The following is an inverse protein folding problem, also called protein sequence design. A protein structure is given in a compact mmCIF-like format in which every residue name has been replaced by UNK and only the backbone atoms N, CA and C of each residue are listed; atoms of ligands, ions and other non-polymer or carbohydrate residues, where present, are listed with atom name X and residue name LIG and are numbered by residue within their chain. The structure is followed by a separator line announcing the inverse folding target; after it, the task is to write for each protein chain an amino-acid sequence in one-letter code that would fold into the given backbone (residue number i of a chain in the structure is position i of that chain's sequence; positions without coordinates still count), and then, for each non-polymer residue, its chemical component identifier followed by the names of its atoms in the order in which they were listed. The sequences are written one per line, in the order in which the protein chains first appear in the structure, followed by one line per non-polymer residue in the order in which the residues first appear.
data_IF_681206815427
#
_entry.id   IF_681206815427
#
_cell.length_a   1.000
_cell.length_b   1.000
_cell.length_c   1.000
_cell.angle_alpha   90.00
_cell.angle_beta   90.00
_cell.angle_gamma   90.00
#
_symmetry.space_group_name_H-M   'P 1'
#
loop_
_entity.id
_entity.type
_entity.pdbx_description
1 polymer ?
#
# COMPACT_ATOMS: atom_id res chain seq x y z
N UNK A 1 7.78 7.52 -1.29
CA UNK A 1 8.05 6.30 -2.38
C UNK A 1 8.87 5.84 -1.07
N UNK A 2 9.29 4.60 -1.23
CA UNK A 2 10.00 4.05 -0.31
C UNK A 2 10.64 2.56 -1.24
N UNK A 3 12.24 2.74 -1.91
CA UNK A 3 13.04 2.16 -3.08
C UNK A 3 13.94 2.11 -2.30
N UNK A 4 14.41 0.99 -1.82
CA UNK A 4 15.55 0.45 -1.29
C UNK A 4 16.72 0.05 -2.13
N UNK A 5 15.90 -0.61 -2.98
CA UNK A 5 16.82 -0.97 -4.24
C UNK A 5 17.53 0.27 -5.24
N UNK A 6 17.12 1.24 -5.81
CA UNK A 6 17.04 2.49 -6.39
C UNK A 6 16.24 1.68 -7.80
N UNK A 7 15.85 1.14 -7.94
CA UNK A 7 15.69 0.98 -9.17
C UNK A 7 14.36 1.67 -9.67
N UNK A 8 13.12 0.92 -9.30
CA UNK A 8 11.99 1.38 -9.51
C UNK A 8 11.12 2.33 -9.39
N UNK A 9 11.47 3.47 -8.19
CA UNK A 9 10.74 4.47 -7.91
C UNK A 9 11.64 5.48 -7.88
N UNK A 10 13.11 5.61 -8.12
CA UNK A 10 13.74 6.35 -7.95
C UNK A 10 13.44 7.67 -9.22
N UNK A 11 13.04 6.89 -10.57
CA UNK A 11 12.54 8.04 -11.48
C UNK A 11 11.25 8.71 -11.15
N UNK A 12 11.09 8.43 -10.11
CA UNK A 12 9.75 10.29 -9.88
C UNK A 12 10.26 10.67 -8.97
N UNK A 13 11.59 11.20 -8.55
CA UNK A 13 12.29 12.22 -7.95
C UNK A 13 11.80 13.39 -8.58
N UNK A 14 11.47 14.22 -7.46
CA UNK A 14 11.50 15.52 -8.28
C UNK A 14 10.03 15.86 -8.37
N UNK A 15 8.93 15.12 -8.68
CA UNK A 15 7.49 15.58 -8.69
C UNK A 15 6.75 16.27 -7.68
N UNK A 16 5.65 16.97 -8.52
CA UNK A 16 5.14 18.05 -7.02
C UNK A 16 4.27 17.05 -6.14
N UNK A 17 4.03 15.81 -6.27
CA UNK A 17 3.05 15.20 -5.49
C UNK A 17 4.33 14.36 -4.22
N UNK A 18 5.16 14.38 -4.74
CA UNK A 18 6.42 14.17 -3.31
C UNK A 18 6.43 14.18 -2.15
N UNK A 19 5.54 14.07 -1.01
CA UNK A 19 5.76 14.52 0.23
C UNK A 19 7.39 14.62 0.97
N UNK A 20 8.11 13.83 0.32
CA UNK A 20 9.61 14.02 0.88
C UNK A 20 9.89 13.02 -0.55
N UNK A 21 11.76 13.35 -0.61
CA UNK A 21 12.62 12.83 -1.51
C UNK A 21 12.36 10.90 -1.61
N UNK A 22 12.36 10.07 -2.72
CA UNK A 22 12.20 8.52 -2.48
C UNK A 22 13.17 8.60 -1.49
N UNK A 23 12.68 7.34 -0.40
CA UNK A 23 13.32 6.97 0.79
C UNK A 23 14.35 5.51 -0.05
N UNK A 24 15.08 5.61 0.17
CA UNK A 24 16.68 4.87 -0.51
C UNK A 24 17.21 3.59 0.56
N UNK A 25 17.12 4.64 2.15
CA UNK A 25 17.96 3.99 3.01
C UNK A 25 17.32 3.38 3.83
N UNK A 26 17.52 2.23 4.10
CA UNK A 26 16.54 1.08 5.30
C UNK A 26 16.46 1.86 6.66
N UNK A 27 17.37 2.47 7.05
CA UNK A 27 17.50 2.86 8.51
C UNK A 27 16.34 4.16 8.72
N UNK A 28 15.87 4.57 7.05
CA UNK A 28 15.10 6.00 7.08
C UNK A 28 13.89 5.51 6.94
N UNK A 29 13.55 4.37 6.60
CA UNK A 29 11.99 3.59 6.14
C UNK A 29 11.08 3.87 7.86
N UNK A 30 11.60 3.40 9.01
CA UNK A 30 11.28 3.51 10.10
C UNK A 30 10.71 4.98 10.38
N UNK A 31 11.07 6.04 10.12
CA UNK A 31 11.01 6.86 10.39
C UNK A 31 9.84 7.98 9.37
N UNK A 32 9.52 7.30 8.30
CA UNK A 32 8.79 7.18 7.11
C UNK A 32 7.44 6.52 7.35
N UNK A 33 7.48 5.37 8.13
CA UNK A 33 6.31 4.68 8.82
C UNK A 33 5.81 5.66 9.86
N UNK A 34 6.58 6.25 10.76
CA UNK A 34 6.26 6.79 12.06
C UNK A 34 5.55 7.88 11.62
N UNK A 35 5.96 8.64 10.71
CA UNK A 35 5.71 10.13 10.14
C UNK A 35 4.57 9.94 9.73
N UNK A 36 3.70 9.03 8.53
CA UNK A 36 2.36 8.20 8.67
C UNK A 36 1.75 8.22 9.93
N UNK A 37 2.26 7.55 10.65
CA UNK A 37 1.61 7.24 11.60
C UNK A 37 0.95 8.41 12.53
N UNK A 38 1.96 9.98 12.71
CA UNK A 38 1.43 10.82 13.29
C UNK A 38 0.47 11.34 12.45
N UNK A 39 0.90 11.48 10.94
CA UNK A 39 0.21 12.49 10.52
C UNK A 39 -1.70 11.84 10.45
N UNK A 40 -2.00 10.30 10.66
CA UNK A 40 -2.77 9.66 10.64
C UNK A 40 -3.65 10.42 11.70
N UNK A 41 -2.61 10.24 13.36
CA UNK A 41 -3.38 10.88 14.59
C UNK A 41 -3.72 12.18 14.51
N UNK A 42 -2.76 13.21 13.51
CA UNK A 42 -3.25 14.38 13.81
C UNK A 42 -4.97 14.58 12.93
N UNK A 43 -4.90 13.71 11.58
CA UNK A 43 -5.82 13.77 10.83
C UNK A 43 -7.30 13.53 11.67
N UNK A 44 -6.84 12.31 12.34
CA UNK A 44 -7.80 12.11 13.39
C UNK A 44 -8.31 13.33 14.31
N UNK A 45 -7.30 13.62 15.03
CA UNK A 45 -7.79 15.43 15.87
C UNK A 45 -8.17 16.48 15.05
N UNK A 46 -7.78 17.04 14.03
CA UNK A 46 -8.70 18.01 12.88
C UNK A 46 -9.75 17.42 12.64
N UNK A 47 -10.27 16.47 12.58
CA UNK A 47 -11.54 15.83 12.28
C UNK A 47 -12.54 15.50 13.47
N UNK A 48 -12.11 15.71 14.30
CA UNK A 48 -12.44 15.68 15.90
C UNK A 48 -13.07 17.26 16.23
N UNK A 49 -11.76 17.59 15.81
CA UNK A 49 -12.53 19.22 16.19
C UNK A 49 -13.01 19.98 15.41
N UNK A 50 -13.29 19.68 13.84
CA UNK A 50 -14.00 20.26 13.07
C UNK A 50 -15.29 19.55 12.62
N UNK A 51 -15.93 18.51 13.34
CA UNK A 51 -16.67 17.33 13.54
C UNK A 51 -16.47 17.13 12.12
N UNK A 52 -15.44 16.45 11.37
CA UNK A 52 -15.87 15.60 10.57
C UNK A 52 -15.84 14.63 10.64
N UNK A 53 -16.44 13.53 9.85
CA UNK A 53 -16.27 11.93 10.00
C UNK A 53 -15.37 11.06 9.37
N UNK A 54 -14.40 11.70 8.49
CA UNK A 54 -13.63 11.27 7.66
C UNK A 54 -12.87 12.40 6.48
N UNK A 55 -12.19 11.81 5.66
CA UNK A 55 -11.32 12.77 4.94
C UNK A 55 -12.20 13.20 3.81
N UNK A 56 -13.38 12.35 3.14
CA UNK A 56 -14.05 13.23 2.17
C UNK A 56 -15.29 13.92 2.34
N UNK A 57 -15.84 13.44 3.61
CA UNK A 57 -16.93 14.70 4.53
C UNK A 57 -16.02 16.18 4.96
N UNK A 58 -14.50 15.84 5.50
CA UNK A 58 -14.05 17.05 5.89
C UNK A 58 -13.83 17.46 4.45
N UNK A 59 -13.30 17.09 2.95
CA UNK A 59 -13.07 17.92 2.20
C UNK A 59 -14.14 18.65 1.20
N UNK A 60 -15.50 17.78 1.00
CA UNK A 60 -16.57 18.21 0.61
C UNK A 60 -17.66 19.39 1.58
N UNK A 61 -17.66 18.63 2.49
CA UNK A 61 -18.66 19.26 3.36
C UNK A 61 -18.21 20.76 4.25
N UNK A 62 -16.84 20.25 5.07
CA UNK A 62 -16.16 21.20 6.18
C UNK A 62 -15.54 22.27 5.70
N UNK A 63 -14.19 21.79 5.15
CA UNK A 63 -13.20 22.71 4.31
C UNK A 63 -13.53 24.12 3.32
N UNK A 64 -15.13 23.93 2.80
CA UNK A 64 -15.67 25.14 2.26
C UNK A 64 -16.28 26.23 3.07
N UNK A 65 -16.98 25.72 4.02
CA UNK A 65 -17.45 25.94 5.26
C UNK A 65 -16.16 26.73 5.99
N UNK A 66 -15.32 26.50 5.75
CA UNK A 66 -14.00 27.22 7.28
C UNK A 66 -13.26 28.09 5.92
N UNK A 67 -13.30 28.17 5.09
CA UNK A 67 -12.21 28.72 3.25
C UNK A 67 -11.30 27.88 3.74
N UNK A 68 -10.90 27.07 4.48
CA UNK A 68 -10.10 25.75 4.37
C UNK A 68 -9.85 25.24 2.81
N UNK A 69 -8.58 24.88 2.66
CA UNK A 69 -7.87 24.26 1.67
C UNK A 69 -8.32 22.73 1.72
N UNK A 70 -8.77 21.71 0.48
CA UNK A 70 -9.22 20.48 0.87
C UNK A 70 -7.52 19.72 1.37
N UNK A 71 -8.16 18.98 2.01
CA UNK A 71 -6.85 17.92 2.72
C UNK A 71 -6.54 16.76 1.62
N UNK A 72 -5.13 16.24 1.23
CA UNK A 72 -4.95 15.74 0.21
C UNK A 72 -4.87 14.29 0.88
N UNK A 73 -4.56 13.17 0.10
CA UNK A 73 -5.16 12.08 0.40
C UNK A 73 -3.55 11.52 0.21
N UNK A 74 -3.29 10.50 0.97
CA UNK A 74 -1.82 10.28 0.84
C UNK A 74 -1.64 9.07 0.52
N UNK A 75 -0.75 8.66 -0.46
CA UNK A 75 -0.28 6.76 -0.99
C UNK A 75 1.05 7.31 -0.59
N UNK A 76 1.31 6.09 0.22
CA UNK A 76 2.96 5.72 0.55
C UNK A 76 3.09 4.34 -0.10
N UNK A 77 3.69 4.29 -1.13
CA UNK A 77 4.22 3.32 -2.22
C UNK A 77 5.69 2.56 -1.58
N UNK A 78 5.62 1.40 -1.45
CA UNK A 78 6.65 0.38 -0.73
C UNK A 78 6.50 -0.70 -1.53
N UNK A 79 7.75 -0.48 -2.48
CA UNK A 79 8.26 -1.57 -3.73
C UNK A 79 8.86 -2.59 -3.25
N UNK A 80 9.52 -3.09 -2.33
CA UNK A 80 9.72 -4.23 -1.50
C UNK A 80 9.62 -4.66 0.27
N UNK A 81 8.83 -4.87 0.20
CA UNK A 81 7.85 -5.42 1.48
C UNK A 81 9.74 -6.14 2.51
N UNK A 82 9.88 -7.04 1.71
CA UNK A 82 10.86 -8.05 2.12
C UNK A 82 12.65 -7.48 2.88
N UNK A 83 12.62 -6.49 2.07
CA UNK A 83 13.68 -5.88 2.71
C UNK A 83 13.48 -5.22 4.29
N UNK A 84 12.29 -4.52 4.31
CA UNK A 84 11.72 -4.30 5.58
C UNK A 84 11.71 -5.26 6.89
N UNK A 85 10.92 -6.35 6.46
CA UNK A 85 10.68 -7.37 6.96
C UNK A 85 12.40 -8.35 7.54
N UNK A 86 12.83 -8.50 6.97
CA UNK A 86 14.70 -8.83 6.93
C UNK A 86 15.24 -7.77 7.99
N UNK A 87 15.11 -6.67 8.10
CA UNK A 87 16.09 -5.30 8.53
C UNK A 87 15.09 -5.07 9.85
N UNK A 88 13.76 -5.06 10.32
CA UNK A 88 12.91 -4.84 11.16
C UNK A 88 11.64 -5.75 11.16
N UNK A 89 11.47 -7.08 11.34
CA UNK A 89 10.56 -7.14 11.03
C UNK A 89 9.34 -6.93 12.52
N UNK A 90 9.37 -7.20 13.36
CA UNK A 90 8.03 -6.72 14.26
C UNK A 90 7.73 -4.97 14.06
N UNK A 91 8.76 -4.12 14.37
CA UNK A 91 8.65 -3.12 14.01
C UNK A 91 7.73 -2.46 12.85
N UNK A 92 8.14 -3.19 11.67
CA UNK A 92 7.34 -2.81 10.17
C UNK A 92 6.17 -3.38 10.16
N UNK A 93 6.10 -4.88 10.71
CA UNK A 93 4.73 -5.35 10.77
C UNK A 93 3.64 -4.73 11.61
N UNK A 94 4.06 -4.20 13.16
CA UNK A 94 3.03 -3.52 14.05
C UNK A 94 2.87 -2.26 13.40
N UNK A 95 3.61 -1.64 12.63
CA UNK A 95 3.46 -0.28 12.43
C UNK A 95 2.78 -0.40 10.99
N UNK A 96 2.73 -0.82 10.01
CA UNK A 96 1.96 -1.39 8.69
C UNK A 96 0.64 -1.76 9.13
N UNK A 97 0.53 -2.63 9.64
CA UNK A 97 -0.65 -3.29 10.56
C UNK A 97 -1.19 -1.81 10.82
N UNK A 98 -0.88 -0.79 11.89
CA UNK A 98 -1.81 0.07 12.76
C UNK A 98 -2.17 1.00 11.90
N UNK A 99 -1.45 1.39 10.59
CA UNK A 99 -1.60 2.52 9.55
C UNK A 99 -2.75 1.79 8.88
N UNK A 100 -2.69 0.40 8.50
CA UNK A 100 -3.95 -0.03 7.17
C UNK A 100 -5.43 -0.33 8.32
N UNK A 101 -5.28 -0.47 9.21
CA UNK A 101 -6.64 -0.61 10.55
C UNK A 101 -7.38 0.71 10.37
N UNK A 102 -6.09 2.08 10.22
CA UNK A 102 -7.01 3.08 10.43
C UNK A 102 -7.04 4.04 9.25
N UNK A 103 -6.01 4.14 8.61
CA UNK A 103 -5.81 4.53 7.31
C UNK A 103 -7.51 4.80 6.52
N UNK A 104 -8.38 4.19 6.35
CA UNK A 104 -9.26 4.33 5.68
C UNK A 104 -10.09 5.71 5.83
N UNK A 105 -10.09 6.02 6.96
CA UNK A 105 -11.36 7.72 7.38
C UNK A 105 -10.31 8.94 7.09
N UNK A 106 -8.68 8.78 7.36
CA UNK A 106 -8.03 9.60 7.47
C UNK A 106 -7.00 9.67 5.86
N UNK A 107 -8.20 9.47 4.41
CA UNK A 107 -7.16 9.10 3.74
C UNK A 107 -6.03 8.72 3.32
N UNK A 108 -5.20 8.43 4.20
CA UNK A 108 -3.93 7.79 3.74
C UNK A 108 -4.09 6.11 3.36
N UNK A 109 -3.33 5.94 2.27
CA UNK A 109 -3.40 4.57 2.01
C UNK A 109 -1.86 4.23 1.72
N UNK A 110 -2.00 3.18 1.72
CA UNK A 110 -0.71 1.85 1.24
C UNK A 110 -0.80 0.81 0.16
N UNK A 111 0.01 0.93 -0.25
CA UNK A 111 0.87 0.24 -1.61
C UNK A 111 2.02 -0.36 -1.22
N UNK A 112 1.78 -2.05 -1.23
CA UNK A 112 2.76 -2.57 -0.71
C UNK A 112 3.30 -3.85 -1.57
N UNK A 113 4.55 -4.04 -2.42
CA UNK A 113 4.50 -5.01 -3.28
C UNK A 113 6.14 -5.61 -2.97
N UNK A 114 6.11 -7.00 -3.02
CA UNK A 114 7.10 -8.05 -2.94
C UNK A 114 7.28 -8.55 -3.88
N UNK A 115 8.67 -8.80 -3.95
CA UNK A 115 9.21 -9.57 -4.64
C UNK A 115 9.56 -11.48 -4.36
N UNK A 116 8.89 -11.68 -3.04
CA UNK A 116 9.59 -12.67 -2.17
C UNK A 116 8.00 -12.87 -1.63
N UNK A 117 7.46 -13.84 -2.22
CA UNK A 117 6.26 -14.17 -1.49
C UNK A 117 6.17 -15.50 -0.08
N UNK A 118 6.69 -15.25 0.66
CA UNK A 118 6.71 -15.93 1.82
C UNK A 118 5.85 -16.19 2.63
N UNK A 119 5.80 -16.97 3.29
CA UNK A 119 4.49 -16.59 4.70
C UNK A 119 5.48 -15.70 5.82
N UNK A 120 7.31 -15.70 5.50
CA UNK A 120 7.49 -14.77 6.46
C UNK A 120 7.93 -13.08 5.97
N UNK A 121 7.76 -12.80 5.21
CA UNK A 121 7.05 -11.78 4.64
C UNK A 121 5.49 -11.13 4.14
N UNK A 122 4.87 -12.44 3.71
CA UNK A 122 3.37 -11.92 3.73
C UNK A 122 2.58 -12.62 4.52
N UNK A 123 2.74 -12.24 6.20
CA UNK A 123 2.39 -12.97 7.21
C UNK A 123 0.62 -12.94 7.38
N UNK A 124 0.18 -13.77 8.38
CA UNK A 124 -1.33 -13.95 8.43
C UNK A 124 -1.61 -12.49 8.81
N UNK A 125 -0.99 -11.84 9.59
CA UNK A 125 -1.54 -10.22 10.37
C UNK A 125 -1.32 -9.56 8.80
N UNK A 126 -0.32 -9.29 7.72
CA UNK A 126 -0.35 -8.33 6.91
C UNK A 126 -1.56 -8.92 5.88
N UNK A 127 -1.90 -9.90 5.74
CA UNK A 127 -2.91 -10.75 5.18
C UNK A 127 -4.19 -10.02 5.70
N UNK A 128 -4.16 -10.16 6.95
CA UNK A 128 -5.37 -9.41 7.52
C UNK A 128 -5.82 -8.47 7.71
N UNK A 129 -4.77 -7.19 7.26
CA UNK A 129 -5.20 -6.02 7.30
C UNK A 129 -4.58 -5.61 6.06
N UNK A 130 -4.41 -6.13 4.58
CA UNK A 130 -4.13 -6.00 3.05
C UNK A 130 -5.22 -6.50 2.05
N UNK A 131 -6.61 -7.15 2.09
CA UNK A 131 -7.64 -7.62 1.97
C UNK A 131 -8.02 -7.19 0.51
N UNK A 132 -7.57 -6.00 -0.06
CA UNK A 132 -7.27 -5.98 -1.87
C UNK A 132 -5.67 -6.49 -2.11
N UNK A 133 -5.99 -7.27 -3.12
CA UNK A 133 -4.30 -8.25 -3.12
C UNK A 133 -4.48 -8.52 -4.43
N UNK A 134 -3.05 -7.81 -5.59
CA UNK A 134 -2.84 -8.45 -6.12
C UNK A 134 -1.83 -9.14 -6.67
N UNK A 135 -2.02 -10.11 -7.45
CA UNK A 135 -1.18 -11.48 -7.94
C UNK A 135 -0.58 -11.45 -9.34
N UNK A 136 0.68 -11.19 -9.49
CA UNK A 136 1.29 -10.75 -10.68
C UNK A 136 1.69 -12.80 -11.18
N UNK A 137 2.37 -13.18 -12.30
CA UNK A 137 2.90 -14.61 -12.22
C UNK A 137 4.12 -14.77 -11.19
N UNK A 138 3.59 -16.16 -10.38
CA UNK A 138 4.67 -16.52 -9.48
C UNK A 138 5.30 -17.82 -9.65
N UNK A 139 6.08 -17.84 -9.23
CA UNK A 139 7.13 -19.57 -9.84
C UNK A 139 6.15 -20.85 -9.45
N UNK A 140 5.35 -20.76 -8.02
CA UNK A 140 4.57 -22.42 -7.72
C UNK A 140 3.14 -21.57 -6.92
N UNK A 141 2.63 -22.78 -6.92
CA UNK A 141 1.32 -22.39 -6.30
C UNK A 141 0.90 -22.28 -5.15
N UNK A 142 2.49 -22.37 -4.40
CA UNK A 142 2.58 -22.18 -3.02
C UNK A 142 2.49 -20.92 -3.06
N UNK A 143 3.49 -20.16 -3.70
CA UNK A 143 3.72 -18.45 -3.74
C UNK A 143 2.85 -17.71 -3.85
N UNK A 144 1.54 -18.40 -4.97
CA UNK A 144 -0.02 -17.70 -5.20
C UNK A 144 -0.31 -17.89 -4.14
N UNK A 145 -1.09 -19.27 -2.81
CA UNK A 145 -1.50 -19.64 -1.60
C UNK A 145 -0.92 -18.28 -0.71
N UNK A 146 0.29 -17.88 -0.81
CA UNK A 146 1.11 -16.92 0.35
C UNK A 146 0.30 -15.66 -0.27
N UNK A 147 0.00 -15.35 -1.12
CA UNK A 147 0.04 -14.24 -1.47
C UNK A 147 -1.91 -13.93 -1.49
N UNK A 148 -2.79 -14.89 -2.30
CA UNK A 148 -4.22 -14.99 -2.65
C UNK A 148 -4.80 -15.77 -2.06
N UNK A 149 -4.28 -16.56 -0.89
CA UNK A 149 -4.71 -18.14 -0.10
C UNK A 149 -5.39 -18.83 -0.93
N UNK A 150 -4.81 -19.03 -2.78
CA UNK A 150 -5.53 -19.66 -3.44
C UNK A 150 -4.61 -19.96 -4.60
N UNK A 151 -4.57 -21.07 -5.21
CA UNK A 151 -3.66 -20.95 -6.37
C UNK A 151 -4.34 -20.46 -7.55
N UNK A 152 -3.63 -20.18 -8.76
CA UNK A 152 -3.91 -19.36 -10.11
C UNK A 152 -2.69 -18.58 -10.42
N UNK A 153 -1.97 -18.13 -9.85
CA UNK A 153 -0.92 -16.86 -9.96
C UNK A 153 -0.27 -17.70 -11.05
N UNK A 154 0.13 -18.44 -10.41
CA UNK A 154 1.41 -19.36 -11.38
C UNK A 154 1.29 -20.13 -12.82
N UNK A 155 -0.04 -19.79 -13.09
CA UNK A 155 -0.74 -19.78 -14.82
C UNK A 155 -0.90 -18.88 -15.27
N UNK A 156 -0.35 -17.48 -14.45
CA UNK A 156 -0.33 -16.31 -15.49
C UNK A 156 1.11 -16.02 -16.21
N UNK A 157 0.77 -15.33 -18.01
CA UNK A 157 1.34 -15.67 -18.58
C UNK A 157 2.43 -14.39 -18.42
N UNK A 158 2.84 -13.68 -17.35
CA UNK A 158 3.63 -12.76 -17.19
C UNK A 158 3.31 -11.67 -17.73
N UNK A 159 4.52 -10.86 -18.06
CA UNK A 159 3.97 -9.13 -18.82
C UNK A 159 2.94 -8.11 -18.68
N UNK A 160 2.46 -8.19 -17.19
CA UNK A 160 1.13 -7.98 -16.95
C UNK A 160 0.04 -7.94 -16.69
N UNK A 161 0.01 -9.59 -16.85
CA UNK A 161 -0.83 -10.24 -16.42
C UNK A 161 -1.50 -10.82 -14.94
N UNK A 162 -2.56 -10.26 -14.48
CA UNK A 162 -2.60 -10.69 -12.83
C UNK A 162 -3.62 -11.15 -12.69
N UNK A 163 -3.69 -11.83 -11.42
CA UNK A 163 -5.40 -12.06 -10.43
C UNK A 163 -5.30 -10.63 -9.77
N UNK A 164 -6.33 -10.10 -9.51
CA UNK A 164 -6.90 -9.45 -8.84
C UNK A 164 -8.13 -9.80 -7.62
N UNK A 165 -7.67 -9.98 -6.32
CA UNK A 165 -8.69 -9.83 -5.19
C UNK A 165 -9.00 -9.01 -4.50
N UNK A 166 -10.35 -8.42 -4.95
CA UNK A 166 -10.82 -7.36 -3.95
C UNK A 166 -11.27 -7.54 -2.93
N UNK A 167 -11.85 -6.37 -2.39
CA UNK A 167 -11.66 -6.34 -0.99
C UNK A 167 -13.04 -7.38 0.05
N UNK A 168 -14.08 -7.08 -1.30
CA UNK A 168 -15.36 -7.59 -0.62
C UNK A 168 -16.09 -8.97 -1.22
N UNK A 169 -15.10 -9.65 -2.07
CA UNK A 169 -15.29 -10.42 -2.61
C UNK A 169 -14.48 -11.61 -2.64
N UNK A 170 -14.75 -13.03 -2.65
CA UNK A 170 -13.68 -14.26 -2.64
C UNK A 170 -12.94 -14.36 -3.65
N UNK A 171 -13.83 -14.67 -4.65
CA UNK A 171 -13.20 -14.72 -6.52
C UNK A 171 -12.31 -13.59 -6.82
N UNK A 172 -10.83 -13.79 -7.17
CA UNK A 172 -10.35 -13.38 -7.87
C UNK A 172 -10.84 -13.27 -9.42
N UNK A 173 -10.71 -11.89 -10.00
CA UNK A 173 -10.54 -11.76 -11.47
C UNK A 173 -9.54 -11.83 -12.10
N UNK A 174 -8.94 -12.85 -13.34
CA UNK A 174 -8.12 -12.46 -14.25
C UNK A 174 -7.98 -11.05 -14.63
N UNK A 175 -6.95 -9.95 -14.98
CA UNK A 175 -6.86 -8.85 -15.29
C UNK A 175 -5.46 -9.20 -16.20
N UNK A 176 -5.66 -8.52 -17.58
CA UNK A 176 -4.52 -8.23 -18.52
C UNK A 176 -4.18 -6.76 -18.83
N UNK A 177 -3.18 -5.87 -17.92
CA UNK A 177 -2.97 -4.89 -18.22
C UNK A 177 -2.27 -4.41 -20.09
N UNK A 178 -1.57 -5.57 -20.50
CA UNK A 178 -1.41 -5.59 -22.06
C UNK A 178 -2.37 -6.12 -22.60
N UNK A 179 -3.22 -5.10 -23.26
CA UNK A 179 -3.97 -5.84 -24.38
C UNK A 179 -3.48 -6.55 -25.10
N UNK A 180 -4.14 -8.15 -25.37
CA UNK A 180 -3.41 -8.30 -26.41
C UNK A 180 -3.13 -7.46 -27.63
N UNK A 181 -2.56 -7.57 -28.22
CA UNK A 181 -2.31 -6.72 -29.58
C UNK A 181 -3.04 -7.86 -30.10
N UNK A 182 -3.85 -8.21 -30.88
CA UNK A 182 -4.34 -8.92 -31.76
C UNK A 182 -3.81 -8.57 -33.10
N UNK A 183 -2.67 -9.89 -33.05
CA UNK A 183 -1.99 -10.27 -34.15
C UNK A 183 -3.52 -10.75 -35.40
#
# INVERSE_FOLDING_TARGET
MVDPKRVELTGYEGIPHLLAKVVVDMDRVAGSLQWVSREMDSRYRHFSETRATNIRDYNERVAPLLGEKRMPYIVMIVDELADMMLTAPHETERTICRIAQMARATGIHLVIATQRPSVDVVTGLIKANFPARIAFNVASAVDSRVILDAPGAEQLLGRGDMLFMPPTAPLFSRVSIIRAARV
#
